data_IF_070873527058
#
_entry.id   IF_070873527058
#
_cell.length_a   1.000
_cell.length_b   1.000
_cell.length_c   1.000
_cell.angle_alpha   90.00
_cell.angle_beta   90.00
_cell.angle_gamma   90.00
#
_symmetry.space_group_name_H-M   'P 1'
#
loop_
_entity.id
_entity.type
_entity.pdbx_description
1 polymer ?
#
# COMPACT_ATOMS: atom_id res chain seq x y z
N UNK A 1 -13.50 -21.20 -16.64
CA UNK A 1 -11.79 -20.84 -16.24
C UNK A 1 -12.71 -20.22 -15.10
N UNK A 2 -11.90 -21.08 -14.01
CA UNK A 2 -12.26 -20.82 -13.01
C UNK A 2 -11.44 -19.52 -11.82
N UNK A 3 -10.27 -18.61 -12.70
CA UNK A 3 -9.84 -18.06 -11.77
C UNK A 3 -10.57 -17.07 -10.43
N UNK A 4 -10.55 -17.11 -9.51
CA UNK A 4 -11.33 -15.86 -8.58
C UNK A 4 -11.02 -14.55 -8.61
N UNK A 5 -11.65 -13.69 -8.78
CA UNK A 5 -11.76 -12.45 -9.09
C UNK A 5 -10.44 -11.98 -7.87
N UNK A 6 -9.42 -10.60 -8.29
CA UNK A 6 -8.71 -9.97 -7.87
C UNK A 6 -9.32 -9.90 -6.24
N UNK A 7 -9.16 -9.73 -5.19
CA UNK A 7 -9.19 -9.60 -3.71
C UNK A 7 -8.11 -8.31 -3.05
N UNK A 8 -9.06 -7.02 -2.34
CA UNK A 8 -8.36 -6.72 -1.26
C UNK A 8 -8.88 -6.53 0.44
N UNK A 9 -7.60 -6.59 1.00
CA UNK A 9 -7.85 -6.88 2.47
C UNK A 9 -6.95 -6.04 3.27
N UNK A 10 -7.41 -5.60 4.38
CA UNK A 10 -7.18 -4.73 5.44
C UNK A 10 -6.27 -5.84 6.39
N UNK A 11 -5.27 -5.75 6.10
CA UNK A 11 -4.33 -6.90 6.28
C UNK A 11 -3.80 -6.28 7.84
N UNK A 12 -3.00 -4.98 8.16
CA UNK A 12 -2.44 -4.80 9.63
C UNK A 12 -2.65 -3.04 9.62
N UNK A 13 -2.64 -2.49 10.95
CA UNK A 13 -2.07 -1.53 10.83
C UNK A 13 -0.97 -1.30 10.82
N UNK A 14 -0.18 -0.62 10.04
CA UNK A 14 0.83 -0.39 9.58
C UNK A 14 1.74 1.01 10.77
N UNK A 15 3.23 1.64 11.16
CA UNK A 15 3.47 2.26 11.36
C UNK A 15 3.11 3.98 11.01
N UNK A 16 2.84 4.19 9.97
CA UNK A 16 2.35 5.63 9.41
C UNK A 16 0.93 4.96 8.62
N UNK A 17 0.25 4.22 8.48
CA UNK A 17 -0.68 4.04 8.03
C UNK A 17 -1.68 2.38 7.76
N UNK A 18 -2.58 2.35 6.69
CA UNK A 18 -3.45 0.44 7.10
C UNK A 18 -2.40 -0.20 5.68
N UNK A 19 -2.29 -0.96 6.37
CA UNK A 19 -1.78 -2.20 5.18
C UNK A 19 -2.89 -3.05 4.73
N UNK A 20 -2.83 -2.85 2.83
CA UNK A 20 -3.50 -3.62 2.65
C UNK A 20 -3.11 -4.67 1.71
N UNK A 21 -3.37 -5.82 1.93
CA UNK A 21 -2.80 -7.13 0.67
C UNK A 21 -3.84 -7.26 0.03
N UNK A 22 -2.83 -7.32 -1.62
CA UNK A 22 -4.00 -7.71 -2.39
C UNK A 22 -3.50 -8.58 -3.25
N UNK A 23 -4.51 -10.08 -3.64
CA UNK A 23 -4.82 -11.36 -3.78
C UNK A 23 -4.62 -10.75 -5.76
N UNK A 24 -4.30 -11.35 -6.68
CA UNK A 24 -4.39 -11.66 -8.10
C UNK A 24 -3.94 -13.25 -8.41
N UNK A 25 -4.42 -13.13 -9.69
CA UNK A 25 -3.32 -14.46 -10.47
C UNK A 25 -2.34 -14.18 -11.67
N UNK A 26 -1.96 -14.61 -11.95
CA UNK A 26 -1.18 -14.32 -12.85
C UNK A 26 -0.80 -15.92 -13.89
N UNK A 27 -0.21 -15.82 -14.56
CA UNK A 27 0.32 -16.90 -15.66
C UNK A 27 1.27 -17.70 -15.02
N UNK A 28 2.01 -19.00 -14.86
CA UNK A 28 2.77 -19.46 -14.52
C UNK A 28 4.31 -18.93 -14.73
N UNK A 29 4.76 -17.83 -15.64
CA UNK A 29 5.81 -17.47 -16.25
C UNK A 29 6.49 -16.21 -15.11
N UNK A 30 7.85 -16.21 -14.79
CA UNK A 30 8.39 -15.35 -14.39
C UNK A 30 8.04 -13.71 -14.61
N UNK A 31 8.48 -13.78 -16.03
CA UNK A 31 8.08 -12.41 -16.87
C UNK A 31 6.67 -11.80 -16.76
N UNK A 32 5.85 -13.07 -16.53
CA UNK A 32 4.28 -12.49 -16.11
C UNK A 32 4.05 -12.14 -14.79
N UNK A 33 4.84 -13.14 -13.89
CA UNK A 33 4.61 -12.50 -12.41
C UNK A 33 5.37 -10.45 -12.01
N UNK A 34 5.93 -10.60 -12.82
CA UNK A 34 6.91 -8.91 -12.84
C UNK A 34 5.85 -8.27 -13.23
N UNK A 35 5.17 -8.43 -14.74
CA UNK A 35 4.61 -7.80 -15.28
C UNK A 35 3.32 -6.99 -14.54
N UNK A 36 2.78 -8.10 -14.28
CA UNK A 36 0.78 -7.97 -13.73
C UNK A 36 1.26 -7.76 -12.26
N UNK A 37 2.42 -8.06 -11.13
CA UNK A 37 2.55 -7.08 -10.41
C UNK A 37 3.26 -5.89 -10.37
N UNK A 38 3.54 -5.05 -11.23
CA UNK A 38 3.70 -3.68 -11.35
C UNK A 38 2.39 -2.91 -12.33
N UNK A 39 1.93 -3.66 -13.01
CA UNK A 39 -0.13 -3.46 -13.86
C UNK A 39 -0.99 -2.63 -12.34
N UNK A 40 -1.05 -3.92 -11.52
CA UNK A 40 -1.62 -4.24 -10.36
C UNK A 40 -1.16 -2.89 -9.37
N UNK A 41 -0.03 -2.68 -9.06
CA UNK A 41 1.15 -1.86 -7.79
C UNK A 41 0.04 -0.32 -8.71
N UNK A 42 0.52 0.04 -10.18
CA UNK A 42 -0.03 1.21 -10.76
C UNK A 42 -1.77 1.82 -10.55
N UNK A 43 -2.06 0.39 -10.97
CA UNK A 43 -3.60 0.02 -11.15
C UNK A 43 -4.00 0.84 -9.66
N UNK A 44 -3.64 0.07 -8.46
CA UNK A 44 -3.80 0.61 -7.55
C UNK A 44 -3.84 2.21 -6.93
N UNK A 45 -2.36 2.42 -7.59
CA UNK A 45 -2.01 3.96 -7.03
C UNK A 45 -2.92 4.97 -7.95
N UNK A 46 -3.36 4.77 -8.54
CA UNK A 46 -4.33 5.65 -9.93
C UNK A 46 -5.34 5.70 -9.27
N UNK A 47 -6.16 4.61 -8.73
CA UNK A 47 -7.09 4.69 -8.27
C UNK A 47 -7.32 4.97 -6.33
N UNK A 48 -6.05 4.87 -5.92
CA UNK A 48 -5.68 6.10 -4.49
C UNK A 48 -5.88 7.30 -4.97
N UNK A 49 -5.21 7.69 -5.89
CA UNK A 49 -5.25 8.77 -6.82
C UNK A 49 -6.32 9.57 -6.54
N UNK A 50 -7.27 8.83 -7.33
CA UNK A 50 -8.27 9.64 -7.77
C UNK A 50 -9.05 9.67 -7.06
N UNK A 51 -9.33 8.86 -5.75
CA UNK A 51 -9.84 9.18 -4.85
C UNK A 51 -9.53 9.90 -3.38
N UNK A 52 -8.17 10.34 -3.72
CA UNK A 52 -7.32 11.60 -3.09
C UNK A 52 -7.05 11.04 -1.43
N UNK A 53 -6.64 9.79 -1.91
CA UNK A 53 -5.98 8.64 -0.83
C UNK A 53 -4.74 8.94 -0.81
N UNK A 54 -3.83 9.43 0.12
CA UNK A 54 -2.42 9.40 0.27
C UNK A 54 -1.85 8.29 0.69
N UNK A 55 -0.65 8.10 0.21
CA UNK A 55 0.35 7.17 0.82
C UNK A 55 1.17 7.50 1.85
N UNK A 56 1.22 7.25 2.87
CA UNK A 56 1.87 8.53 3.91
C UNK A 56 3.84 7.81 3.76
N UNK A 57 4.35 9.05 3.68
CA UNK A 57 5.74 8.52 4.32
C UNK A 57 5.38 8.73 5.91
N UNK A 58 6.71 8.11 6.07
CA UNK A 58 7.13 7.70 7.56
C UNK A 58 6.87 8.87 8.76
N UNK A 59 5.59 8.66 9.82
CA UNK A 59 5.81 9.42 10.61
C UNK A 59 6.54 9.64 11.87
N UNK A 60 6.83 10.86 12.44
CA UNK A 60 7.33 11.11 13.59
C UNK A 60 6.80 12.41 14.53
N UNK A 61 6.28 11.71 15.51
CA UNK A 61 6.07 13.09 16.63
C UNK A 61 7.29 13.33 17.17
N UNK A 62 7.85 14.78 17.64
CA UNK A 62 8.76 15.25 18.17
C UNK A 62 7.88 15.93 19.57
N UNK A 63 8.48 15.45 20.29
CA UNK A 63 8.32 16.25 21.62
C UNK A 63 9.23 17.04 22.34
N UNK A 64 9.21 18.61 22.23
CA UNK A 64 10.33 19.23 22.75
C UNK A 64 10.12 20.06 24.11
N UNK A 65 10.81 19.28 25.13
CA UNK A 65 10.64 19.80 26.61
C UNK A 65 11.35 21.22 26.68
N UNK A 66 10.72 22.04 26.91
CA UNK A 66 11.84 23.71 27.02
C UNK A 66 12.17 23.53 28.55
N UNK A 67 13.71 23.58 28.60
CA UNK A 67 13.96 23.78 29.51
C UNK A 67 14.56 25.63 30.17
N UNK A 68 13.25 25.92 30.82
CA UNK A 68 13.52 27.44 31.01
C UNK A 68 14.18 27.28 32.26
N UNK A 69 15.44 27.46 32.60
CA UNK A 69 16.11 27.05 32.95
C UNK A 69 17.30 28.68 32.99
N UNK A 70 16.57 30.02 32.76
CA UNK A 70 17.46 31.25 32.84
C UNK A 70 16.48 32.00 33.52
#
# INVERSE_FOLDING_TARGET
>A
SSEPAPEAFAHAFGDSGIDIAIRFWHQPAISDEWRVRDGVAKAVKAALDREGIEIPFPQRVVHIDRDDHL
#
